data_IF_915376303516
#
_entry.id   IF_915376303516
#
_cell.length_a   1.000
_cell.length_b   1.000
_cell.length_c   1.000
_cell.angle_alpha   90.00
_cell.angle_beta   90.00
_cell.angle_gamma   90.00
#
_symmetry.space_group_name_H-M   'P 1'
#
loop_
_entity.id
_entity.type
_entity.pdbx_description
1 polymer ?
#
# COMPACT_ATOMS: atom_id res chain seq x y z
N UNK A 1 25.42 3.75 14.14
CA UNK A 1 24.81 2.95 12.76
C UNK A 1 24.35 4.47 11.96
N UNK A 2 25.05 4.81 10.62
CA UNK A 2 24.54 5.50 9.92
C UNK A 2 23.09 5.29 9.28
N UNK A 3 22.22 6.23 9.01
CA UNK A 3 21.17 5.85 8.50
C UNK A 3 21.06 5.22 7.58
N UNK A 4 22.50 5.80 5.98
CA UNK A 4 22.32 5.10 5.26
C UNK A 4 23.09 3.34 5.32
N UNK A 5 23.66 3.05 6.26
CA UNK A 5 24.04 1.64 6.50
C UNK A 5 22.27 0.73 6.83
N UNK A 6 21.25 1.60 7.42
CA UNK A 6 20.38 0.49 8.00
C UNK A 6 19.05 0.45 6.74
N UNK A 7 19.60 1.59 5.71
CA UNK A 7 17.99 1.35 4.60
C UNK A 7 18.88 0.18 3.41
N UNK A 8 20.17 0.13 3.63
CA UNK A 8 20.72 -0.82 2.72
C UNK A 8 20.31 -2.45 3.53
N UNK A 9 20.22 -2.58 4.69
CA UNK A 9 20.06 -3.43 5.56
C UNK A 9 18.61 -4.50 5.21
N UNK A 10 17.56 -3.47 4.75
CA UNK A 10 16.59 -3.49 4.16
C UNK A 10 16.72 -4.32 2.79
N UNK A 11 16.83 -4.08 1.76
CA UNK A 11 17.04 -4.48 0.45
C UNK A 11 17.88 -5.73 0.97
N UNK A 12 18.61 -5.99 1.51
CA UNK A 12 19.21 -7.75 1.89
C UNK A 12 18.73 -8.61 2.53
N UNK A 13 17.15 -8.17 2.68
CA UNK A 13 15.92 -9.53 3.37
C UNK A 13 15.61 -9.94 1.77
N UNK A 14 16.28 -11.46 1.70
CA UNK A 14 15.39 -12.10 0.57
C UNK A 14 13.54 -11.86 0.77
N UNK A 15 12.87 -11.79 -0.08
CA UNK A 15 11.27 -12.12 -0.07
C UNK A 15 10.93 -12.83 0.51
N UNK A 16 10.24 -12.98 1.07
CA UNK A 16 9.43 -14.31 1.62
C UNK A 16 9.03 -15.31 -0.15
N UNK A 17 9.24 -16.36 -0.50
CA UNK A 17 8.29 -16.84 -1.18
C UNK A 17 7.18 -16.56 -1.84
N UNK A 18 6.77 -16.43 -0.82
CA UNK A 18 5.12 -16.24 -1.18
C UNK A 18 4.84 -14.89 -1.70
N UNK A 19 5.88 -13.72 -1.29
CA UNK A 19 5.85 -11.96 -1.99
C UNK A 19 6.53 -12.36 -3.08
N UNK A 20 7.85 -13.56 -3.68
CA UNK A 20 8.43 -13.71 -4.86
C UNK A 20 7.31 -14.08 -5.90
N UNK A 21 6.52 -15.33 -5.72
CA UNK A 21 5.45 -15.69 -6.50
C UNK A 21 4.17 -15.15 -6.86
N UNK A 22 4.15 -13.97 -6.02
CA UNK A 22 3.32 -13.08 -5.97
C UNK A 22 3.66 -11.97 -7.60
N UNK A 23 4.61 -11.57 -7.05
CA UNK A 23 5.73 -10.80 -7.88
C UNK A 23 5.83 -11.53 -9.26
N UNK A 24 5.51 -12.51 -9.11
CA UNK A 24 5.67 -13.33 -11.03
C UNK A 24 4.11 -13.39 -12.12
N UNK A 25 3.44 -13.36 -11.08
CA UNK A 25 1.71 -12.73 -11.10
C UNK A 25 1.49 -11.53 -11.35
N UNK A 26 2.16 -10.50 -10.70
CA UNK A 26 1.83 -9.00 -10.23
C UNK A 26 1.58 -8.40 -11.71
N UNK A 27 0.44 -7.55 -11.81
CA UNK A 27 0.53 -6.51 -13.26
C UNK A 27 1.97 -5.92 -13.68
N UNK A 28 2.47 -5.82 -14.96
CA UNK A 28 3.85 -5.15 -15.01
C UNK A 28 3.85 -4.02 -15.06
N UNK A 29 2.38 -3.23 -15.31
CA UNK A 29 2.18 -1.78 -15.88
C UNK A 29 1.13 -1.46 -14.66
N UNK A 30 1.32 -2.16 -13.52
CA UNK A 30 -0.27 -1.05 -12.12
C UNK A 30 -0.07 0.66 -12.41
N UNK A 31 -0.83 1.21 -12.70
CA UNK A 31 -1.10 2.82 -12.62
C UNK A 31 -2.24 2.60 -11.33
N UNK A 32 -1.81 3.60 -10.84
CA UNK A 32 -2.96 4.36 -9.79
C UNK A 32 -3.60 5.39 -11.10
N UNK A 33 -4.99 5.03 -11.20
CA UNK A 33 -6.07 5.38 -12.04
C UNK A 33 -6.92 6.52 -11.33
N UNK A 34 -7.26 6.48 -10.24
CA UNK A 34 -7.20 7.42 -8.86
C UNK A 34 -7.57 7.06 -7.52
N UNK A 35 -7.90 8.31 -7.11
CA UNK A 35 -7.48 8.24 -5.57
C UNK A 35 -8.91 8.81 -4.78
N UNK A 36 -9.52 8.41 -4.15
CA UNK A 36 -10.76 8.43 -3.28
C UNK A 36 -10.41 8.71 -1.56
N UNK A 37 -10.68 10.19 -1.13
CA UNK A 37 -10.57 10.24 0.34
C UNK A 37 -12.34 10.40 0.62
N UNK A 38 -12.64 9.53 1.79
CA UNK A 38 -13.53 9.71 2.72
C UNK A 38 -13.25 10.34 4.08
N UNK A 39 -13.34 11.22 4.45
CA UNK A 39 -13.93 11.89 5.76
C UNK A 39 -14.62 11.31 6.73
N UNK A 40 -14.79 10.66 7.69
CA UNK A 40 -16.30 10.39 8.44
C UNK A 40 -15.75 9.91 9.51
N UNK A 41 -17.06 10.28 10.45
CA UNK A 41 -16.89 9.78 11.95
C UNK A 41 -18.24 9.10 12.29
N UNK A 42 -18.75 7.60 12.06
CA UNK A 42 -19.42 7.30 11.76
C UNK A 42 -20.37 7.54 13.06
N UNK A 43 -19.81 7.12 14.21
CA UNK A 43 -20.59 6.73 15.39
C UNK A 43 -20.46 8.10 16.73
N UNK A 44 -19.94 9.24 15.40
CA UNK A 44 -19.57 10.96 15.79
C UNK A 44 -19.41 10.34 17.18
N UNK A 45 -17.77 9.86 17.36
CA UNK A 45 -17.31 9.33 18.84
C UNK A 45 -16.34 10.72 18.89
N UNK A 46 -16.12 11.07 20.19
CA UNK A 46 -15.51 11.77 20.90
C UNK A 46 -13.61 12.11 20.09
N UNK A 47 -13.14 10.55 19.73
CA UNK A 47 -12.04 10.03 19.57
C UNK A 47 -11.91 10.04 18.30
N UNK A 48 -12.27 11.38 17.47
CA UNK A 48 -11.81 12.05 15.95
C UNK A 48 -12.98 11.52 14.91
N UNK A 49 -12.16 12.63 13.91
CA UNK A 49 -12.66 12.18 12.32
C UNK A 49 -11.79 11.22 11.72
N UNK A 50 -12.40 9.92 11.02
CA UNK A 50 -11.76 8.77 10.51
C UNK A 50 -11.05 9.80 9.10
N UNK A 51 -10.03 9.10 8.42
CA UNK A 51 -9.67 9.60 6.74
C UNK A 51 -9.63 7.93 6.46
N UNK A 52 -10.42 7.56 5.66
CA UNK A 52 -10.49 6.34 4.58
C UNK A 52 -9.80 7.08 3.42
N UNK A 53 -9.17 6.25 2.66
CA UNK A 53 -8.04 6.68 1.51
C UNK A 53 -8.09 5.10 0.59
N UNK A 54 -9.11 5.13 -0.24
CA UNK A 54 -9.47 4.10 -1.33
C UNK A 54 -7.97 4.66 -2.52
N UNK A 55 -7.83 3.62 -2.87
CA UNK A 55 -6.55 3.65 -4.23
C UNK A 55 -7.13 2.97 -5.74
N UNK A 56 -7.71 3.51 -6.11
CA UNK A 56 -8.09 3.14 -7.67
C UNK A 56 -7.21 2.45 -8.06
N UNK A 57 -6.64 1.02 -9.76
CA UNK A 57 -5.73 0.75 -10.38
C UNK A 57 -6.32 0.76 -11.37
N UNK A 58 -5.05 0.48 -12.59
CA UNK A 58 -5.75 0.43 -13.70
C UNK A 58 -6.21 -1.20 -14.43
N UNK A 59 -5.42 -1.76 -13.16
CA UNK A 59 -6.20 -3.07 -12.88
C UNK A 59 -7.47 -3.70 -12.62
N UNK A 60 -8.68 -4.10 -12.54
CA UNK A 60 -9.88 -4.51 -12.54
C UNK A 60 -9.56 -5.34 -10.78
N UNK A 61 -10.26 -4.75 -10.48
CA UNK A 61 -10.53 -5.88 -9.30
C UNK A 61 -8.63 -5.59 -8.25
N UNK A 62 -8.28 -4.94 -8.46
CA UNK A 62 -7.16 -4.34 -8.06
C UNK A 62 -7.35 -2.78 -7.07
N UNK A 63 -7.69 -2.89 -5.95
CA UNK A 63 -7.91 -1.74 -5.21
C UNK A 63 -7.54 -1.64 -4.03
N UNK A 64 -6.85 -0.46 -3.35
CA UNK A 64 -6.10 -0.49 -1.89
C UNK A 64 -6.79 0.58 -0.83
#
# INVERSE_FOLDING_TARGET
MRRRDFLAMLTAIPLPRAAQAAARGAPRNLKITDVKVLVTNPNQAAMGNFVLVKIVTSEAGLEG
#
